data_IF_591439181025
#
_entry.id   IF_591439181025
#
_cell.length_a   1.000
_cell.length_b   1.000
_cell.length_c   1.000
_cell.angle_alpha   90.00
_cell.angle_beta   90.00
_cell.angle_gamma   90.00
#
_symmetry.space_group_name_H-M   'P 1'
#
loop_
_entity.id
_entity.type
_entity.pdbx_description
1 polymer ?
#
# COMPACT_ATOMS: atom_id res chain seq x y z
N UNK A 1 -0.96 36.63 23.47
CA UNK A 1 -0.61 35.45 23.63
C UNK A 1 0.52 34.98 23.16
N UNK A 2 1.97 35.50 23.16
CA UNK A 2 2.63 35.55 24.27
C UNK A 2 3.09 34.20 24.66
N UNK A 3 4.83 34.04 24.16
CA UNK A 3 5.74 33.38 24.45
C UNK A 3 5.23 31.77 25.38
N UNK A 4 4.45 30.59 24.60
CA UNK A 4 5.06 29.78 25.34
C UNK A 4 6.15 28.89 25.28
N UNK A 5 6.83 28.76 26.12
CA UNK A 5 8.39 28.34 26.31
C UNK A 5 8.59 27.32 25.67
N UNK A 6 7.49 26.97 24.74
CA UNK A 6 7.38 25.15 23.75
C UNK A 6 8.45 24.88 23.23
N UNK A 7 9.64 24.01 24.03
CA UNK A 7 11.17 23.51 23.61
C UNK A 7 10.68 22.08 22.57
N UNK A 8 9.61 21.76 22.56
CA UNK A 8 9.25 20.27 21.93
C UNK A 8 7.90 20.20 21.30
N UNK A 9 7.95 19.62 19.95
CA UNK A 9 6.29 19.83 20.05
C UNK A 9 5.88 18.29 19.94
N UNK A 10 4.70 18.23 21.17
CA UNK A 10 4.18 17.04 21.12
C UNK A 10 3.14 16.45 21.75
N UNK A 11 1.87 15.56 21.77
CA UNK A 11 0.60 15.87 21.98
C UNK A 11 -0.32 16.41 20.86
N UNK A 12 0.59 15.95 19.58
CA UNK A 12 -0.75 16.28 18.31
C UNK A 12 -1.18 15.68 17.84
N UNK A 13 -0.39 14.21 17.99
CA UNK A 13 -0.78 12.68 17.15
C UNK A 13 -2.67 12.49 17.24
N UNK A 14 -3.53 12.99 18.22
CA UNK A 14 -4.57 12.81 17.65
C UNK A 14 -5.70 13.77 16.98
N UNK A 15 -4.49 14.94 16.56
CA UNK A 15 -5.07 16.17 15.59
C UNK A 15 -5.37 15.86 14.14
N UNK A 16 -5.69 14.75 13.55
CA UNK A 16 -5.36 14.02 12.35
C UNK A 16 -6.33 14.89 11.19
N UNK A 17 -7.32 15.78 11.57
CA UNK A 17 -7.94 16.70 10.81
C UNK A 17 -7.45 18.36 10.94
N UNK A 18 -6.49 18.43 11.90
CA UNK A 18 -5.61 19.57 11.49
C UNK A 18 -4.96 20.38 10.50
N UNK A 19 -5.44 21.51 9.63
CA UNK A 19 -5.09 22.19 7.93
C UNK A 19 -4.27 23.31 8.31
N UNK A 20 -3.96 23.76 9.87
CA UNK A 20 -3.77 25.03 10.17
C UNK A 20 -2.77 24.52 11.42
N UNK A 21 -1.55 24.72 11.82
CA UNK A 21 -0.97 24.86 12.73
C UNK A 21 0.01 25.82 12.81
N UNK A 22 0.08 27.01 14.13
CA UNK A 22 1.07 28.25 14.43
C UNK A 22 1.61 27.35 15.64
N UNK A 23 2.56 27.40 15.83
CA UNK A 23 3.66 27.15 16.47
C UNK A 23 4.97 28.47 16.86
N UNK A 24 4.38 29.49 16.19
CA UNK A 24 5.32 30.70 16.37
C UNK A 24 6.11 31.55 17.85
N UNK A 25 6.73 31.63 17.94
CA UNK A 25 7.34 32.39 19.34
C UNK A 25 7.65 32.03 20.33
N UNK A 26 8.59 30.74 19.78
CA UNK A 26 8.38 29.38 20.99
C UNK A 26 9.68 29.26 20.58
N UNK A 27 10.63 28.22 21.60
CA UNK A 27 12.17 27.63 21.31
C UNK A 27 12.07 26.50 21.22
N UNK A 28 11.39 25.65 20.01
CA UNK A 28 11.49 24.75 19.59
C UNK A 28 12.89 24.68 18.49
N UNK A 29 13.40 23.79 18.98
CA UNK A 29 14.99 23.50 18.40
C UNK A 29 15.31 22.31 17.18
N UNK A 30 13.40 21.45 17.17
CA UNK A 30 13.93 20.16 16.42
C UNK A 30 11.95 20.36 15.88
N UNK A 31 12.10 20.13 14.40
CA UNK A 31 10.86 19.55 13.96
C UNK A 31 10.78 17.94 14.67
N UNK A 32 9.46 17.63 15.27
CA UNK A 32 9.49 16.58 15.36
C UNK A 32 7.80 16.76 15.69
N UNK A 33 6.91 15.15 15.46
CA UNK A 33 5.57 14.88 16.28
C UNK A 33 5.07 15.76 15.13
N UNK A 34 5.44 15.31 14.03
CA UNK A 34 4.10 16.03 13.25
C UNK A 34 3.59 14.67 11.96
N UNK A 35 4.17 13.62 12.17
CA UNK A 35 3.47 12.99 10.97
C UNK A 35 2.29 12.09 10.86
N UNK A 36 1.47 12.78 11.58
CA UNK A 36 0.16 12.27 12.30
C UNK A 36 -0.67 13.14 11.16
N UNK A 37 0.06 14.87 11.31
CA UNK A 37 -0.57 15.68 10.50
C UNK A 37 -0.98 15.71 9.60
N UNK A 38 -1.74 14.52 8.54
CA UNK A 38 -1.31 14.68 7.09
C UNK A 38 -2.21 15.48 6.06
N UNK A 39 -2.97 16.02 7.00
CA UNK A 39 -4.32 17.07 6.42
C UNK A 39 -3.73 18.52 6.75
N UNK A 40 -2.61 18.56 7.18
CA UNK A 40 -2.10 19.92 7.41
C UNK A 40 -1.46 20.51 5.94
N UNK A 41 -2.28 22.10 6.15
CA UNK A 41 -2.02 23.05 4.99
C UNK A 41 -1.22 24.19 4.51
N UNK A 42 -0.80 24.82 6.52
CA UNK A 42 -0.26 25.81 7.00
C UNK A 42 0.35 25.52 8.13
N UNK A 43 1.98 25.49 7.95
CA UNK A 43 2.72 25.46 9.28
C UNK A 43 3.32 26.78 9.76
N UNK A 44 3.38 27.30 10.68
CA UNK A 44 4.14 28.23 10.94
C UNK A 44 4.75 28.10 12.20
N UNK A 45 6.32 28.34 12.01
CA UNK A 45 7.26 27.70 13.13
C UNK A 45 8.05 29.17 13.18
N UNK A 46 7.80 30.77 13.01
CA UNK A 46 8.32 31.54 13.04
C UNK A 46 9.08 31.62 14.47
N UNK A 47 9.98 32.29 14.41
CA UNK A 47 10.75 33.00 16.08
C UNK A 47 10.95 31.60 16.62
N UNK A 48 11.95 30.78 16.49
CA UNK A 48 12.19 29.62 16.82
C UNK A 48 13.57 29.35 17.60
N UNK A 49 14.13 27.92 17.62
CA UNK A 49 15.49 27.88 17.47
C UNK A 49 16.24 26.57 16.67
N UNK A 50 15.65 26.33 15.44
CA UNK A 50 15.26 25.70 14.60
C UNK A 50 16.56 25.64 13.31
N UNK A 51 17.72 24.41 13.95
CA UNK A 51 18.84 24.62 12.79
C UNK A 51 18.48 23.43 11.09
N UNK A 52 17.85 22.94 11.15
CA UNK A 52 17.61 22.20 10.38
C UNK A 52 15.98 22.08 9.65
N UNK A 53 15.50 21.62 8.44
CA UNK A 53 14.03 21.33 8.43
C UNK A 53 14.80 19.66 7.84
N UNK A 54 13.45 19.54 8.66
CA UNK A 54 13.99 17.85 8.72
C UNK A 54 12.18 17.46 9.28
N UNK A 55 12.42 15.86 9.25
CA UNK A 55 10.64 15.50 9.95
C UNK A 55 8.90 16.31 9.08
N UNK A 56 9.15 16.60 7.84
CA UNK A 56 8.05 16.90 7.06
C UNK A 56 7.49 16.25 6.11
N UNK A 57 8.23 14.84 6.08
CA UNK A 57 8.13 14.03 4.70
C UNK A 57 6.51 13.53 4.83
N UNK A 58 5.70 13.13 5.61
CA UNK A 58 4.31 13.19 5.68
C UNK A 58 3.36 14.41 5.36
N UNK A 59 3.58 15.42 5.29
CA UNK A 59 3.16 16.28 5.37
C UNK A 59 2.71 16.79 3.95
N UNK A 60 2.03 15.71 2.76
CA UNK A 60 2.02 15.76 1.69
C UNK A 60 0.98 17.36 1.20
N UNK A 61 0.24 17.36 2.18
CA UNK A 61 -0.42 18.77 1.95
C UNK A 61 -0.39 20.12 2.22
N UNK A 62 0.71 20.56 2.96
CA UNK A 62 1.74 21.27 3.21
C UNK A 62 1.72 22.61 2.13
N UNK A 63 1.04 23.49 1.52
CA UNK A 63 1.09 24.65 0.98
C UNK A 63 1.70 26.10 1.36
N UNK A 64 1.77 25.71 2.59
CA UNK A 64 2.32 27.02 3.13
C UNK A 64 3.81 27.01 4.43
N UNK A 65 4.72 26.95 4.24
CA UNK A 65 5.27 27.15 5.30
C UNK A 65 6.36 28.57 5.99
N UNK A 66 5.74 28.84 6.75
CA UNK A 66 6.37 29.83 7.49
C UNK A 66 7.67 29.13 8.54
N UNK A 67 9.14 29.69 8.27
CA UNK A 67 9.99 29.04 9.35
C UNK A 67 11.19 30.34 9.46
N UNK A 68 10.45 31.33 9.45
CA UNK A 68 11.48 33.08 9.34
C UNK A 68 11.79 32.74 10.99
N UNK A 69 12.80 33.48 11.54
CA UNK A 69 13.22 34.23 12.68
C UNK A 69 13.55 32.42 13.36
N UNK A 70 14.67 31.83 12.36
CA UNK A 70 15.30 30.65 12.91
C UNK A 70 16.94 30.64 13.37
N UNK A 71 17.44 29.64 13.59
CA UNK A 71 18.79 28.95 13.24
C UNK A 71 19.28 28.60 11.89
N UNK A 72 18.74 28.45 11.06
CA UNK A 72 19.27 27.47 9.47
C UNK A 72 20.59 28.57 9.07
N UNK A 73 21.50 27.91 8.92
CA UNK A 73 22.42 28.23 8.20
C UNK A 73 23.09 27.62 7.45
N UNK A 74 22.71 26.12 6.82
CA UNK A 74 22.92 26.02 5.52
C UNK A 74 22.04 25.85 4.63
N UNK A 75 22.04 26.52 3.51
CA UNK A 75 21.05 26.78 2.69
C UNK A 75 20.89 25.51 1.55
N UNK A 76 21.74 24.57 1.66
CA UNK A 76 21.27 23.05 0.92
C UNK A 76 20.60 22.13 1.76
N UNK A 77 20.38 22.70 3.01
CA UNK A 77 19.16 21.91 3.43
C UNK A 77 17.95 22.43 2.96
N UNK A 78 17.88 23.66 2.78
CA UNK A 78 16.28 23.47 1.56
C UNK A 78 15.64 22.90 0.48
N UNK A 79 16.69 22.04 -0.09
CA UNK A 79 16.75 20.99 -0.99
C UNK A 79 15.51 19.77 -0.36
N UNK A 80 15.80 20.06 1.02
CA UNK A 80 14.63 19.23 1.74
C UNK A 80 13.39 19.09 1.23
N UNK A 81 13.12 20.60 1.41
CA UNK A 81 11.58 21.23 0.96
C UNK A 81 11.18 20.69 -0.63
N UNK A 82 11.63 20.30 -1.45
CA UNK A 82 11.54 19.27 -2.65
C UNK A 82 10.59 18.21 -2.64
N UNK A 83 10.68 17.76 -1.33
CA UNK A 83 10.04 16.90 -1.04
C UNK A 83 8.42 16.89 -0.63
N UNK A 84 8.28 18.29 -0.57
CA UNK A 84 6.61 18.78 -0.25
C UNK A 84 6.01 18.73 -1.79
N UNK A 85 5.50 18.01 -2.38
CA UNK A 85 5.17 18.90 -3.64
C UNK A 85 3.99 19.79 -3.93
N UNK A 86 3.55 20.09 -2.93
CA UNK A 86 2.69 21.36 -3.29
C UNK A 86 3.06 22.30 -2.52
N UNK A 87 4.21 22.39 -2.12
CA UNK A 87 4.56 23.57 -0.81
C UNK A 87 4.53 24.72 -2.67
N UNK A 88 4.11 26.02 -1.72
CA UNK A 88 3.85 26.96 -2.73
C UNK A 88 4.17 28.53 -2.59
N UNK A 89 4.14 28.99 -1.32
CA UNK A 89 4.63 29.67 -0.16
C UNK A 89 5.50 29.59 0.85
N UNK A 90 6.94 29.83 0.98
CA UNK A 90 7.94 29.75 2.10
C UNK A 90 8.67 31.38 2.50
N UNK A 91 8.75 31.11 3.73
CA UNK A 91 8.99 32.56 4.56
C UNK A 91 10.37 31.94 5.17
N UNK A 92 11.95 32.23 5.00
CA UNK A 92 12.50 31.45 5.72
C UNK A 92 13.78 32.99 6.05
N UNK A 93 12.94 34.09 6.03
CA UNK A 93 13.49 35.20 6.11
C UNK A 93 14.09 35.72 7.46
N UNK A 94 15.37 36.08 8.09
CA UNK A 94 15.83 36.15 9.08
C UNK A 94 16.53 35.02 9.79
N UNK A 95 16.79 33.82 8.65
CA UNK A 95 17.45 33.05 9.13
C UNK A 95 18.84 33.04 8.77
N UNK A 96 20.25 32.62 9.47
CA UNK A 96 21.77 32.81 8.56
C UNK A 96 21.69 32.33 6.99
N UNK A 97 21.06 31.46 6.79
CA UNK A 97 20.98 31.08 5.31
C UNK A 97 20.63 32.08 4.18
N UNK A 98 18.94 32.57 4.75
CA UNK A 98 18.59 33.62 4.40
C UNK A 98 19.91 34.89 4.04
N UNK A 99 20.96 35.16 4.44
CA UNK A 99 21.58 36.17 4.44
C UNK A 99 22.45 36.26 3.37
N UNK A 100 22.85 34.94 3.00
CA UNK A 100 23.51 34.57 1.50
C UNK A 100 23.42 35.35 0.36
N UNK A 101 24.64 35.64 -0.31
CA UNK A 101 23.95 36.60 -1.59
C UNK A 101 24.14 35.28 -2.37
N UNK A 102 22.80 35.78 -3.48
CA UNK A 102 22.25 35.51 -4.40
C UNK A 102 20.90 34.19 -3.74
N UNK A 103 20.94 34.35 -2.34
CA UNK A 103 20.27 33.78 -1.80
C UNK A 103 18.59 33.59 -2.38
N UNK A 104 17.95 34.40 -2.38
CA UNK A 104 16.71 34.27 -3.35
C UNK A 104 16.53 33.61 -4.92
N UNK A 105 17.53 33.76 -5.46
CA UNK A 105 18.11 33.39 -7.23
C UNK A 105 18.24 31.48 -6.89
N UNK A 106 18.92 30.96 -5.54
CA UNK A 106 18.79 29.55 -5.52
C UNK A 106 17.13 29.07 -4.42
N UNK A 107 16.50 29.52 -3.86
CA UNK A 107 15.49 29.54 -4.03
C UNK A 107 14.61 29.10 -5.17
N UNK A 108 14.77 30.11 -6.24
CA UNK A 108 13.87 30.25 -7.26
C UNK A 108 14.39 29.21 -8.11
N UNK A 109 15.49 28.69 -8.04
CA UNK A 109 16.17 27.28 -8.52
C UNK A 109 16.05 25.92 -8.09
N UNK A 110 16.53 25.75 -6.77
CA UNK A 110 16.22 24.71 -6.45
C UNK A 110 14.85 23.95 -5.74
N UNK A 111 13.80 25.42 -5.71
CA UNK A 111 12.19 25.05 -5.83
C UNK A 111 11.36 25.49 -6.51
N UNK A 112 11.52 24.84 -8.00
CA UNK A 112 11.36 25.74 -9.36
C UNK A 112 9.56 25.58 -8.97
N UNK A 113 8.51 24.59 -8.27
CA UNK A 113 6.99 25.18 -8.35
C UNK A 113 6.81 26.04 -6.76
N UNK A 114 7.75 26.51 -6.48
CA UNK A 114 7.52 27.79 -5.37
C UNK A 114 6.95 29.01 -6.09
N UNK A 115 5.84 29.36 -5.76
CA UNK A 115 5.47 30.68 -6.59
C UNK A 115 5.57 32.12 -5.47
N UNK A 116 6.03 31.84 -4.39
CA UNK A 116 6.13 32.81 -3.34
C UNK A 116 7.34 32.74 -1.99
N UNK A 117 8.11 33.67 -2.40
CA UNK A 117 9.47 33.68 -1.39
C UNK A 117 9.36 35.04 -0.52
N UNK A 118 9.37 34.75 0.91
CA UNK A 118 8.94 36.06 1.93
C UNK A 118 7.93 36.82 1.49
N UNK A 119 7.21 36.51 1.15
CA UNK A 119 5.37 36.78 0.41
C UNK A 119 5.22 37.59 -0.67
N UNK A 120 6.71 37.70 -1.46
CA UNK A 120 6.81 38.03 -2.48
C UNK A 120 6.87 36.93 -4.19
N UNK A 121 5.76 37.23 -5.11
CA UNK A 121 5.92 36.40 -5.72
C UNK A 121 7.62 36.41 -6.36
N UNK A 122 8.11 34.55 -6.26
CA UNK A 122 9.08 34.60 -7.71
C UNK A 122 8.61 34.95 -9.14
N UNK A 123 9.69 36.00 -9.40
CA UNK A 123 9.26 35.96 -10.89
C UNK A 123 9.96 35.40 -12.30
N UNK A 124 9.75 35.50 -13.30
CA UNK A 124 10.29 34.69 -14.62
C UNK A 124 11.64 34.98 -14.69
N UNK A 125 12.02 36.75 -14.53
CA UNK A 125 13.15 37.00 -14.48
C UNK A 125 13.67 36.83 -13.37
N UNK A 126 13.62 36.43 -12.08
CA UNK A 126 14.56 35.84 -10.95
C UNK A 126 14.96 34.14 -11.33
N UNK A 127 14.08 33.69 -12.08
CA UNK A 127 14.48 32.28 -12.41
C UNK A 127 15.66 32.11 -13.50
N UNK A 128 15.47 32.83 -14.12
CA UNK A 128 16.16 32.95 -15.45
C UNK A 128 17.57 33.41 -14.85
N UNK A 129 17.80 34.25 -14.11
CA UNK A 129 18.93 34.87 -13.30
C UNK A 129 19.52 33.63 -12.21
N UNK A 130 18.63 33.07 -11.74
CA UNK A 130 19.26 31.64 -10.79
C UNK A 130 19.59 30.57 -11.62
N UNK A 131 19.27 30.41 -12.57
CA UNK A 131 19.36 29.16 -13.64
C UNK A 131 20.82 29.70 -14.12
N UNK A 132 20.63 31.03 -14.34
CA UNK A 132 22.76 31.51 -15.25
C UNK A 132 23.46 31.44 -14.03
N UNK A 133 22.88 31.49 -12.62
CA UNK A 133 23.78 31.33 -11.71
C UNK A 133 24.23 29.93 -11.70
N UNK A 134 22.79 29.04 -10.87
CA UNK A 134 23.77 27.81 -10.72
C UNK A 134 22.96 26.26 -11.42
N UNK A 135 22.98 26.79 -12.93
CA UNK A 135 23.00 25.90 -13.95
C UNK A 135 23.30 24.32 -13.93
N UNK A 136 24.55 24.74 -13.80
CA UNK A 136 25.69 23.17 -13.53
C UNK A 136 25.39 22.62 -12.34
N UNK A 137 25.15 23.03 -11.37
CA UNK A 137 25.32 22.72 -9.88
C UNK A 137 23.96 21.80 -9.74
N UNK A 138 22.88 22.80 -10.29
CA UNK A 138 22.01 21.83 -10.50
C UNK A 138 21.18 20.94 -11.16
N UNK A 139 21.38 20.96 -12.40
CA UNK A 139 21.82 19.52 -13.30
C UNK A 139 22.23 18.46 -12.81
N UNK A 140 23.26 18.50 -12.00
CA UNK A 140 24.45 17.81 -11.41
C UNK A 140 23.56 17.17 -10.68
N UNK A 141 23.29 17.86 -9.52
CA UNK A 141 22.78 17.51 -8.65
C UNK A 141 21.27 16.31 -8.84
N UNK A 142 20.11 16.84 -9.70
CA UNK A 142 19.18 16.43 -10.61
C UNK A 142 19.64 14.78 -11.56
N UNK A 143 20.63 14.94 -11.88
CA UNK A 143 21.29 13.62 -12.85
C UNK A 143 21.32 12.61 -11.05
N UNK A 144 21.97 13.33 -10.29
CA UNK A 144 22.39 12.05 -8.77
C UNK A 144 21.31 11.86 -8.63
N UNK A 145 20.08 12.60 -7.91
CA UNK A 145 18.60 12.16 -7.68
C UNK A 145 18.11 11.61 -8.73
N UNK A 146 18.27 10.86 -9.68
CA UNK A 146 17.73 10.78 -10.91
C UNK A 146 18.41 9.08 -10.62
N UNK A 147 20.02 8.30 -10.69
CA UNK A 147 20.65 7.52 -10.89
C UNK A 147 20.07 6.97 -9.30
N UNK A 148 19.94 7.76 -7.90
CA UNK A 148 20.04 6.86 -6.65
C UNK A 148 18.16 6.51 -7.09
N UNK A 149 17.44 6.98 -7.06
CA UNK A 149 15.99 6.73 -7.35
C UNK A 149 16.26 5.57 -8.42
N UNK A 150 16.63 5.11 -9.67
CA UNK A 150 16.91 4.27 -10.52
C UNK A 150 17.67 3.18 -9.32
N UNK A 151 18.31 3.30 -8.74
CA UNK A 151 19.12 2.05 -8.04
C UNK A 151 17.84 1.88 -6.82
N UNK A 152 17.51 2.29 -6.67
CA UNK A 152 16.63 2.64 -5.21
C UNK A 152 15.46 1.47 -6.11
N UNK A 153 14.51 2.22 -7.28
CA UNK A 153 13.65 1.16 -8.07
C UNK A 153 13.98 -0.15 -7.99
N UNK A 154 15.41 -0.34 -8.99
CA UNK A 154 16.34 -1.53 -9.43
C UNK A 154 16.22 -2.49 -7.72
N UNK A 155 16.67 -1.90 -7.21
CA UNK A 155 16.78 -2.94 -5.90
C UNK A 155 15.48 -3.40 -5.27
N UNK A 156 14.43 -2.80 -5.34
CA UNK A 156 12.87 -2.88 -4.79
C UNK A 156 12.75 -3.79 -5.73
N UNK A 157 13.00 -4.14 -7.12
CA UNK A 157 12.56 -5.13 -7.95
C UNK A 157 12.86 -6.14 -7.85
N UNK A 158 14.12 -6.26 -7.65
CA UNK A 158 15.18 -7.48 -6.98
C UNK A 158 15.02 -8.00 -5.53
N UNK A 159 14.70 -7.43 -4.76
CA UNK A 159 14.07 -7.36 -3.86
C UNK A 159 12.49 -8.92 -3.79
N UNK A 160 11.36 -7.99 -4.61
CA UNK A 160 10.15 -8.19 -5.06
C UNK A 160 10.41 -9.65 -5.37
N UNK A 161 11.53 -9.47 -6.75
CA UNK A 161 11.78 -10.99 -7.67
C UNK A 161 12.57 -12.25 -6.82
N UNK A 162 13.08 -11.33 -5.23
CA UNK A 162 14.02 -12.79 -4.87
C UNK A 162 12.45 -13.23 -3.58
N UNK A 163 11.23 -12.25 -3.20
CA UNK A 163 10.36 -12.60 -2.55
C UNK A 163 9.56 -13.54 -3.31
N UNK A 164 9.27 -13.50 -4.56
CA UNK A 164 8.52 -14.20 -5.35
C UNK A 164 9.57 -15.57 -5.74
N UNK A 165 10.50 -15.78 -5.36
CA UNK A 165 11.61 -17.09 -6.00
C UNK A 165 11.10 -17.80 -4.09
N UNK A 166 11.14 -16.87 -3.01
CA UNK A 166 10.89 -17.70 -1.95
C UNK A 166 9.18 -18.14 -2.00
N UNK A 167 8.22 -17.21 -2.07
CA UNK A 167 7.11 -17.48 -1.87
C UNK A 167 6.99 -18.80 -3.07
N UNK A 168 7.24 -18.91 -3.97
CA UNK A 168 7.79 -20.29 -5.19
C UNK A 168 8.12 -21.21 -4.17
N UNK A 169 8.80 -20.99 -3.41
CA UNK A 169 9.94 -22.08 -2.84
C UNK A 169 10.54 -22.51 -4.15
N UNK A 170 11.19 -22.07 -4.53
CA UNK A 170 12.16 -22.22 -5.63
C UNK A 170 13.56 -21.26 -5.84
N UNK A 171 14.25 -21.02 -4.47
CA UNK A 171 15.27 -20.00 -4.48
C UNK A 171 16.57 -20.63 -4.98
N UNK A 172 17.15 -20.26 -5.79
CA UNK A 172 18.21 -20.48 -6.47
C UNK A 172 18.61 -21.50 -7.63
N UNK A 173 16.96 -22.36 -8.07
CA UNK A 173 16.77 -23.06 -9.25
C UNK A 173 16.94 -22.57 -10.58
N UNK A 174 17.19 -21.67 -10.94
CA UNK A 174 17.08 -21.03 -12.27
C UNK A 174 19.00 -20.27 -12.21
N UNK A 175 19.86 -20.63 -11.10
CA UNK A 175 21.07 -20.75 -11.06
C UNK A 175 22.02 -22.21 -10.90
N UNK A 176 23.37 -22.47 -11.39
CA UNK A 176 23.57 -23.43 -10.81
C UNK A 176 24.13 -24.28 -9.50
N UNK A 177 23.74 -23.51 -8.51
CA UNK A 177 23.92 -22.92 -7.12
C UNK A 177 23.21 -24.70 -5.94
N UNK A 178 22.80 -25.57 -6.92
CA UNK A 178 21.97 -26.65 -6.24
C UNK A 178 22.99 -27.90 -7.45
N UNK A 179 23.48 -27.51 -8.03
CA UNK A 179 24.14 -28.09 -8.75
C UNK A 179 25.66 -28.19 -7.74
N UNK A 180 26.26 -26.86 -7.99
CA UNK A 180 27.14 -26.57 -7.61
C UNK A 180 28.04 -27.01 -6.05
N UNK A 181 26.30 -27.01 -4.99
CA UNK A 181 26.12 -27.87 -3.56
C UNK A 181 26.65 -28.89 -3.61
N UNK A 182 25.88 -29.85 -4.29
CA UNK A 182 25.75 -31.21 -4.23
C UNK A 182 27.30 -31.96 -4.94
N UNK A 183 27.83 -30.84 -5.54
CA UNK A 183 29.95 -31.17 -5.76
C UNK A 183 30.73 -30.55 -4.79
N UNK A 184 30.68 -29.68 -4.23
CA UNK A 184 31.55 -28.88 -3.51
C UNK A 184 32.19 -29.53 -2.57
N UNK A 185 31.80 -31.20 -2.06
CA UNK A 185 32.46 -31.61 -1.14
C UNK A 185 32.63 -32.61 -1.80
N UNK A 186 32.58 -32.95 -3.25
CA UNK A 186 33.42 -34.63 -3.83
C UNK A 186 34.18 -34.79 -4.75
N UNK A 187 35.50 -35.18 -4.11
CA UNK A 187 37.12 -34.92 -4.39
C UNK A 187 37.09 -36.33 -5.15
N UNK A 188 36.21 -36.70 -4.97
CA UNK A 188 36.32 -38.33 -5.97
C UNK A 188 35.85 -37.63 -7.09
N UNK A 189 35.09 -37.39 -7.91
CA UNK A 189 34.45 -36.76 -8.30
C UNK A 189 35.10 -35.47 -9.22
N UNK A 190 35.92 -34.65 -8.46
CA UNK A 190 37.10 -33.75 -8.94
C UNK A 190 38.09 -34.42 -9.30
N UNK A 191 38.57 -36.01 -8.85
CA UNK A 191 39.40 -36.52 -9.62
C UNK A 191 39.11 -37.35 -11.11
N UNK A 192 37.71 -37.28 -10.85
CA UNK A 192 37.22 -38.35 -12.29
C UNK A 192 37.23 -37.39 -13.38
N UNK A 193 36.97 -35.75 -13.38
CA UNK A 193 37.91 -34.76 -14.12
C UNK A 193 38.94 -34.88 -14.94
N UNK A 194 39.57 -35.52 -14.11
CA UNK A 194 41.51 -35.04 -14.38
C UNK A 194 41.88 -36.35 -15.28
N UNK A 195 40.64 -37.53 -15.49
CA UNK A 195 40.91 -38.79 -16.27
C UNK A 195 40.79 -38.45 -18.06
N UNK A 196 40.68 -37.60 -18.75
CA UNK A 196 40.71 -36.98 -19.66
C UNK A 196 39.36 -36.39 -20.03
N UNK A 197 39.35 -36.06 -21.78
CA UNK A 197 38.22 -35.34 -22.10
C UNK A 197 36.87 -36.09 -22.43
N UNK A 198 36.73 -37.16 -22.28
CA UNK A 198 35.63 -38.09 -22.60
C UNK A 198 34.99 -37.97 -21.12
N UNK A 199 35.69 -37.84 -20.23
CA UNK A 199 34.96 -37.86 -18.55
C UNK A 199 34.74 -36.28 -18.50
N UNK A 200 35.45 -35.36 -18.66
CA UNK A 200 34.82 -33.89 -18.62
C UNK A 200 33.44 -33.41 -19.49
N UNK A 201 33.54 -33.90 -21.02
CA UNK A 201 32.45 -33.91 -21.54
C UNK A 201 31.20 -34.48 -20.23
N UNK A 202 30.89 -35.72 -20.36
CA UNK A 202 30.38 -36.19 -19.68
C UNK A 202 29.83 -35.53 -18.61
N UNK A 203 30.95 -35.57 -17.40
CA UNK A 203 30.02 -34.38 -16.78
C UNK A 203 29.15 -33.10 -17.21
N UNK A 204 29.87 -32.56 -17.93
CA UNK A 204 29.30 -30.99 -18.26
C UNK A 204 27.80 -31.36 -19.16
N UNK A 205 27.88 -32.54 -19.97
CA UNK A 205 26.11 -32.60 -20.34
C UNK A 205 25.68 -33.06 -19.05
N UNK A 206 26.23 -33.87 -17.98
CA UNK A 206 25.13 -34.04 -16.76
C UNK A 206 24.70 -32.83 -16.02
N UNK A 207 25.76 -31.80 -16.03
CA UNK A 207 25.29 -30.34 -15.58
C UNK A 207 24.51 -29.80 -16.11
N UNK A 208 24.54 -29.66 -17.06
CA UNK A 208 23.54 -28.95 -18.15
C UNK A 208 22.06 -29.53 -18.31
N UNK A 209 22.40 -31.09 -18.36
CA UNK A 209 21.06 -31.63 -17.73
C UNK A 209 19.79 -31.41 -17.26
N UNK A 210 20.80 -31.63 -15.61
CA UNK A 210 19.88 -31.39 -14.26
C UNK A 210 20.07 -29.64 -14.16
N UNK A 211 21.03 -28.99 -14.76
CA UNK A 211 20.51 -27.40 -14.89
C UNK A 211 19.60 -26.95 -15.51
N UNK A 212 19.31 -27.74 -16.67
CA UNK A 212 17.87 -27.56 -17.45
C UNK A 212 16.50 -28.05 -16.53
N UNK A 213 16.91 -29.07 -16.02
CA UNK A 213 15.33 -29.81 -15.23
C UNK A 213 14.93 -28.94 -14.00
N UNK A 214 16.20 -28.16 -13.33
CA UNK A 214 16.27 -27.11 -11.89
C UNK A 214 15.62 -25.91 -12.92
N UNK A 215 15.78 -25.46 -13.75
CA UNK A 215 15.05 -24.51 -14.40
C UNK A 215 13.58 -24.73 -15.00
N UNK A 216 13.10 -26.14 -15.19
CA UNK A 216 11.72 -26.39 -15.34
C UNK A 216 11.13 -26.37 -14.22
N UNK A 217 11.81 -27.06 -12.71
CA UNK A 217 11.14 -26.75 -11.71
C UNK A 217 10.99 -25.55 -11.24
N UNK A 218 11.54 -24.37 -11.60
CA UNK A 218 11.60 -22.79 -11.59
C UNK A 218 10.55 -22.62 -11.70
N UNK A 219 10.33 -22.69 -13.05
CA UNK A 219 9.36 -22.55 -13.65
C UNK A 219 8.10 -22.76 -13.53
N UNK A 220 7.91 -23.90 -13.35
CA UNK A 220 6.64 -25.13 -12.78
C UNK A 220 6.42 -24.22 -11.07
N UNK A 221 7.20 -24.33 -9.95
CA UNK A 221 7.20 -23.66 -8.78
C UNK A 221 6.28 -22.06 -9.13
N UNK A 222 6.79 -21.17 -9.84
CA UNK A 222 6.48 -20.25 -9.88
C UNK A 222 4.84 -19.78 -10.82
N UNK A 223 4.87 -20.84 -11.97
CA UNK A 223 3.60 -20.57 -12.38
C UNK A 223 2.70 -21.58 -11.35
N UNK A 224 2.70 -22.53 -10.23
CA UNK A 224 2.22 -23.04 -9.64
C UNK A 224 1.62 -21.92 -8.41
N UNK A 225 2.29 -21.06 -7.98
CA UNK A 225 2.34 -20.39 -6.98
C UNK A 225 1.65 -19.10 -7.54
N UNK A 226 1.25 -18.50 -8.45
CA UNK A 226 0.37 -17.87 -9.90
C UNK A 226 -0.77 -18.57 -9.55
N UNK A 227 -1.12 -19.34 -9.88
CA UNK A 227 -2.39 -20.14 -9.90
C UNK A 227 -3.26 -20.20 -8.60
N UNK A 228 -2.11 -20.42 -7.43
CA UNK A 228 -2.83 -20.13 -6.05
C UNK A 228 -3.40 -18.69 -5.56
N UNK A 229 -2.21 -17.85 -5.89
CA UNK A 229 -2.78 -16.24 -6.28
C UNK A 229 -3.75 -16.25 -6.79
N UNK A 230 -4.26 -16.62 -8.10
CA UNK A 230 -5.59 -15.96 -8.57
C UNK A 230 -6.36 -16.80 -7.87
N UNK A 231 -6.62 -17.98 -7.52
CA UNK A 231 -7.76 -18.85 -6.67
C UNK A 231 -8.13 -17.59 -5.55
N UNK A 232 -7.05 -17.76 -4.70
CA UNK A 232 -6.99 -16.89 -3.46
C UNK A 232 -7.99 -15.12 -4.24
N UNK A 233 -7.53 -14.83 -5.23
CA UNK A 233 -7.76 -13.21 -5.39
C UNK A 233 -9.09 -13.61 -6.04
N UNK A 234 -9.48 -14.57 -6.59
CA UNK A 234 -11.01 -14.66 -7.20
C UNK A 234 -12.16 -15.24 -6.20
N UNK A 235 -11.37 -16.24 -5.16
CA UNK A 235 -12.74 -16.05 -3.96
C UNK A 235 -12.84 -15.39 -2.96
N UNK A 236 -11.59 -14.12 -2.47
CA UNK A 236 -11.56 -12.99 -2.55
C UNK A 236 -12.70 -11.97 -2.93
N UNK A 237 -12.83 -11.90 -3.81
CA UNK A 237 -13.29 -10.59 -4.53
C UNK A 237 -14.42 -11.53 -5.05
N UNK A 238 -14.81 -12.98 -4.99
CA UNK A 238 -16.59 -13.09 -4.57
C UNK A 238 -17.24 -13.22 -3.41
N UNK A 239 -16.23 -13.55 -2.35
CA UNK A 239 -16.20 -13.08 -0.78
C UNK A 239 -17.18 -11.54 -0.66
N UNK A 240 -16.42 -10.78 -1.36
CA UNK A 240 -16.65 -9.08 -1.18
C UNK A 240 -18.15 -9.09 -2.28
N UNK A 241 -18.33 -9.64 -3.03
CA UNK A 241 -19.38 -9.10 -4.07
C UNK A 241 -20.54 -9.96 -3.44
N UNK A 242 -20.55 -11.22 -2.58
CA UNK A 242 -21.42 -11.73 -2.23
C UNK A 242 -21.99 -10.94 -1.11
N UNK A 243 -21.22 -10.23 -0.16
CA UNK A 243 -21.20 -9.60 1.20
C UNK A 243 -22.24 -8.15 0.72
N UNK A 244 -21.49 -7.51 -0.61
CA UNK A 244 -22.23 -6.21 -1.55
C UNK A 244 -23.32 -6.12 -1.36
N UNK A 245 -24.06 -6.81 -2.44
CA UNK A 245 -24.91 -7.75 -2.54
C UNK A 245 -26.20 -7.71 -1.58
N UNK A 246 -25.55 -8.71 -0.61
CA UNK A 246 -26.78 -9.03 0.66
C UNK A 246 -26.88 -7.48 1.02
N UNK A 247 -25.92 -6.81 1.62
CA UNK A 247 -25.43 -5.37 2.23
C UNK A 247 -26.76 -4.46 1.16
N UNK A 248 -26.56 -4.49 0.26
CA UNK A 248 -27.11 -3.70 -0.45
C UNK A 248 -28.63 -3.99 -0.27
N UNK A 249 -29.11 -5.26 -0.47
CA UNK A 249 -30.28 -5.32 -0.16
C UNK A 249 -30.87 -5.06 1.06
N UNK A 250 -30.12 -5.46 1.96
CA UNK A 250 -30.69 -5.20 3.45
C UNK A 250 -30.63 -4.01 4.00
N UNK A 251 -30.32 -3.13 3.07
CA UNK A 251 -30.38 -1.79 3.12
C UNK A 251 -31.69 -1.31 2.43
N UNK A 252 -31.31 -1.31 1.27
CA UNK A 252 -32.88 -1.13 0.70
C UNK A 252 -34.04 -1.90 1.42
N UNK A 253 -34.41 -3.15 1.89
CA UNK A 253 -34.97 -3.04 2.73
C UNK A 253 -35.11 -2.63 3.79
N UNK A 254 -34.85 -2.12 4.52
CA UNK A 254 -34.57 -0.99 5.46
C UNK A 254 -35.25 0.17 5.53
N UNK A 255 -34.70 0.66 4.46
CA UNK A 255 -35.04 2.02 3.76
C UNK A 255 -36.53 1.97 3.65
N UNK A 256 -37.35 1.24 2.37
CA UNK A 256 -38.46 0.97 2.61
C UNK A 256 -39.10 0.42 3.65
N UNK A 257 -38.38 -0.06 4.84
CA UNK A 257 -39.07 -0.07 6.22
C UNK A 257 -39.07 0.96 6.63
N UNK A 258 -38.30 2.27 6.86
CA UNK A 258 -38.31 3.30 7.37
C UNK A 258 -39.18 4.29 6.70
N UNK A 259 -39.31 4.49 5.36
CA UNK A 259 -40.07 5.06 4.78
C UNK A 259 -41.94 4.93 4.94
N UNK A 260 -41.76 3.48 5.02
CA UNK A 260 -43.55 2.70 5.32
C UNK A 260 -44.14 3.55 6.67
N UNK A 261 -42.55 3.35 7.58
CA UNK A 261 -42.79 3.64 9.02
C UNK A 261 -43.30 5.11 9.43
N UNK A 262 -42.34 6.16 8.37
CA UNK A 262 -42.99 7.55 8.28
C UNK A 262 -44.18 7.63 8.27
N UNK A 263 -44.83 7.44 6.96
CA UNK A 263 -45.93 7.32 6.82
C UNK A 263 -46.95 6.45 7.50
N UNK A 264 -47.30 5.50 8.45
CA UNK A 264 -47.69 5.55 9.62
C UNK A 264 -47.68 6.04 10.26
N UNK A 265 -46.55 6.65 11.04
CA UNK A 265 -46.58 7.74 12.08
C UNK A 265 -47.04 9.15 11.56
N UNK A 266 -47.07 9.52 10.47
CA UNK A 266 -47.58 10.67 9.89
C UNK A 266 -49.21 10.62 9.81
N UNK A 267 -49.73 9.30 9.94
CA UNK A 267 -51.60 9.00 9.69
C UNK A 267 -51.87 8.88 11.47
N UNK A 268 -50.81 8.00 12.21
CA UNK A 268 -50.84 8.08 13.71
C UNK A 268 -51.26 9.55 14.24
N UNK A 269 -49.93 10.34 13.75
CA UNK A 269 -50.38 12.12 14.26
C UNK A 269 -51.88 12.30 13.63
N UNK A 270 -51.79 12.32 12.18
CA UNK A 270 -53.42 12.87 11.84
C UNK A 270 -54.35 12.52 12.84
N UNK A 271 -54.50 10.90 12.87
CA UNK A 271 -55.74 10.65 14.24
C UNK A 271 -55.48 11.41 15.51
N UNK A 272 -53.86 10.91 15.85
CA UNK A 272 -54.03 12.33 17.44
C UNK A 272 -54.57 13.50 17.17
N UNK A 273 -54.35 14.38 16.36
CA UNK A 273 -54.29 15.89 16.09
C UNK A 273 -56.50 15.98 15.69
N UNK A 274 -57.08 14.84 15.18
CA UNK A 274 -58.37 15.07 14.69
C UNK A 274 -59.34 15.10 16.51
N UNK A 275 -58.47 14.14 17.13
CA UNK A 275 -59.23 13.80 18.16
C UNK A 275 -58.78 15.19 19.60
N UNK A 276 -58.27 15.98 19.05
CA UNK A 276 -58.48 17.02 19.69
C UNK A 276 -59.29 18.03 19.79
N UNK A 277 -60.03 17.89 18.55
CA UNK A 277 -61.29 19.01 17.94
C UNK A 277 -62.56 18.44 17.85
N UNK A 278 -62.76 17.09 18.20
CA UNK A 278 -64.31 16.87 18.28
C UNK A 278 -64.30 15.74 20.03
N UNK A 279 -65.26 16.40 20.26
CA UNK A 279 -65.74 15.69 21.82
C UNK A 279 -66.77 14.87 21.42
N UNK A 280 -66.79 13.83 22.24
CA UNK A 280 -67.00 12.72 22.49
C UNK A 280 -68.36 11.38 21.90
N UNK A 281 -68.25 11.82 20.66
CA UNK A 281 -69.14 10.81 19.61
C UNK A 281 -68.34 9.57 18.74
N UNK A 282 -67.22 10.09 18.45
CA UNK A 282 -66.27 8.69 17.95
C UNK A 282 -65.19 7.65 18.61
N UNK A 283 -65.34 7.76 20.37
CA UNK A 283 -64.73 7.07 20.61
C UNK A 283 -64.28 5.85 20.34
N UNK A 284 -64.89 4.59 19.59
CA UNK A 284 -64.93 3.60 19.15
C UNK A 284 -64.29 3.21 17.69
N UNK A 285 -64.66 4.30 16.82
CA UNK A 285 -63.87 4.35 15.67
C UNK A 285 -62.93 4.29 15.72
N UNK A 286 -62.22 5.34 16.32
CA UNK A 286 -61.05 5.82 16.81
C UNK A 286 -59.81 4.38 17.42
N UNK A 287 -60.27 3.82 18.60
CA UNK A 287 -59.86 2.88 19.10
C UNK A 287 -59.92 1.57 18.10
N UNK A 288 -60.63 1.67 16.76
CA UNK A 288 -60.51 0.84 15.84
C UNK A 288 -59.59 0.74 14.53
N UNK A 289 -59.49 2.49 14.46
CA UNK A 289 -58.33 2.76 13.52
C UNK A 289 -57.17 2.81 14.23
N UNK A 290 -56.94 2.86 15.23
CA UNK A 290 -55.43 2.84 16.14
C UNK A 290 -55.05 1.58 15.52
N UNK A 291 -55.73 0.26 16.62
CA UNK A 291 -55.92 -0.94 16.77
C UNK A 291 -55.21 -1.39 14.55
N UNK A 292 -56.12 -1.09 13.73
CA UNK A 292 -55.62 -1.47 12.45
C UNK A 292 -53.99 -1.04 11.82
N UNK A 293 -54.40 0.28 12.26
CA UNK A 293 -52.58 0.98 12.43
C UNK A 293 -51.25 -0.14 12.62
N UNK A 294 -52.04 -0.29 14.20
CA UNK A 294 -50.93 -1.23 14.91
C UNK A 294 -50.55 -2.52 14.40
N UNK A 295 -51.62 -3.09 13.70
CA UNK A 295 -51.53 -4.64 13.01
C UNK A 295 -51.12 -4.15 11.73
N UNK A 296 -51.12 -3.14 11.56
CA UNK A 296 -50.08 -3.00 9.85
C UNK A 296 -48.88 -2.70 10.54
N UNK A 297 -48.32 -1.74 11.38
CA UNK A 297 -47.13 -1.94 11.61
C UNK A 297 -46.36 -3.36 12.16
N UNK A 298 -47.36 -3.80 12.59
CA UNK A 298 -47.03 -5.20 13.14
C UNK A 298 -46.76 -6.29 12.46
N UNK A 299 -47.62 -6.37 10.94
CA UNK A 299 -47.40 -6.99 9.97
C UNK A 299 -46.14 -6.84 9.27
N UNK A 300 -46.13 -5.42 8.84
CA UNK A 300 -44.68 -4.66 8.18
C UNK A 300 -43.59 -5.02 8.81
N UNK A 301 -43.41 -5.02 10.15
CA UNK A 301 -41.86 -5.65 10.95
C UNK A 301 -42.29 -7.25 10.83
N UNK A 302 -43.29 -7.44 10.99
CA UNK A 302 -43.05 -9.51 11.00
C UNK A 302 -42.33 -9.86 8.99
N UNK A 303 -43.08 -9.20 8.41
CA UNK A 303 -42.30 -9.41 7.21
C UNK A 303 -41.34 -8.97 6.69
N UNK A 304 -40.73 -7.80 7.05
CA UNK A 304 -39.24 -7.20 7.10
C UNK A 304 -38.14 -8.22 7.54
N UNK A 305 -38.21 -9.00 8.99
CA UNK A 305 -37.93 -9.72 9.64
C UNK A 305 -37.43 -10.88 9.28
N UNK A 306 -38.56 -11.48 8.51
CA UNK A 306 -38.65 -12.28 7.89
C UNK A 306 -38.10 -12.65 6.45
N UNK A 307 -38.02 -11.73 5.78
CA UNK A 307 -37.47 -11.22 4.18
C UNK A 307 -35.33 -11.28 4.74
N UNK A 308 -35.37 -10.19 6.13
CA UNK A 308 -34.04 -10.55 6.67
C UNK A 308 -33.52 -11.50 6.99
N UNK A 309 -33.97 -12.50 7.76
CA UNK A 309 -33.71 -14.12 7.81
C UNK A 309 -33.70 -14.73 6.59
N UNK A 310 -34.61 -14.61 5.69
CA UNK A 310 -34.09 -15.32 4.60
C UNK A 310 -32.90 -14.94 3.63
N UNK A 311 -32.73 -13.57 3.35
CA UNK A 311 -31.33 -13.15 3.13
C UNK A 311 -29.84 -13.31 3.96
N UNK A 312 -29.85 -13.08 5.47
CA UNK A 312 -28.81 -14.40 6.07
C UNK A 312 -28.88 -15.48 5.96
N UNK A 313 -30.16 -15.78 5.72
CA UNK A 313 -29.91 -17.59 5.05
C UNK A 313 -28.96 -17.98 3.86
N UNK A 314 -29.52 -17.31 2.98
CA UNK A 314 -29.11 -17.39 1.55
C UNK A 314 -27.56 -16.76 1.73
N UNK A 315 -27.26 -16.05 1.95
CA UNK A 315 -25.69 -15.16 2.51
C UNK A 315 -25.13 -16.58 2.62
N UNK A 316 -25.67 -17.62 3.87
CA UNK A 316 -24.61 -18.56 4.70
C UNK A 316 -24.22 -19.69 3.21
N UNK A 317 -25.44 -19.98 2.78
CA UNK A 317 -25.58 -20.73 1.73
C UNK A 317 -24.35 -20.76 0.70
N UNK A 318 -25.00 -19.83 0.33
CA UNK A 318 -23.72 -19.00 -0.89
C UNK A 318 -21.98 -19.35 -0.67
N UNK A 319 -21.98 -18.66 0.88
CA UNK A 319 -20.66 -18.60 1.57
C UNK A 319 -20.16 -20.12 1.34
N UNK A 320 -20.91 -20.83 1.99
CA UNK A 320 -20.43 -22.54 2.12
C UNK A 320 -20.29 -22.83 0.93
N UNK A 321 -21.10 -22.76 0.04
CA UNK A 321 -20.82 -23.35 -1.38
C UNK A 321 -19.53 -22.72 -2.29
N UNK A 322 -19.52 -21.53 -1.96
CA UNK A 322 -18.12 -20.46 -2.35
C UNK A 322 -16.98 -21.39 -1.37
N UNK A 323 -16.98 -21.63 0.17
CA UNK A 323 -15.96 -22.01 0.45
C UNK A 323 -15.84 -23.85 -0.04
N UNK A 324 -16.59 -24.22 -0.41
CA UNK A 324 -16.56 -25.77 -0.78
C UNK A 324 -16.29 -25.87 -2.01
N UNK A 325 -16.68 -24.94 -3.02
CA UNK A 325 -15.76 -24.56 -4.29
C UNK A 325 -14.06 -24.65 -4.22
N UNK A 326 -13.64 -23.62 -3.62
CA UNK A 326 -12.44 -23.32 -3.54
C UNK A 326 -11.50 -24.00 -2.50
N UNK A 327 -12.80 -24.81 -1.32
CA UNK A 327 -11.35 -26.31 -0.49
C UNK A 327 -11.39 -27.04 -2.36
N UNK A 328 -12.21 -27.25 -3.39
CA UNK A 328 -12.12 -28.00 -4.50
C UNK A 328 -10.97 -27.70 -4.90
N UNK A 329 -10.73 -26.89 -5.64
CA UNK A 329 -9.74 -26.04 -6.51
C UNK A 329 -8.43 -26.66 -5.82
N UNK A 330 -8.46 -25.55 -4.97
CA UNK A 330 -7.26 -25.74 -3.93
C UNK A 330 -6.53 -27.45 -3.87
N UNK A 331 -7.35 -28.58 -3.43
CA UNK A 331 -7.33 -30.13 -3.29
C UNK A 331 -6.64 -30.21 -4.86
N UNK A 332 -7.39 -29.71 -5.98
CA UNK A 332 -6.69 -30.25 -7.36
C UNK A 332 -5.38 -29.44 -7.97
N UNK A 333 -5.04 -28.57 -7.63
CA UNK A 333 -3.76 -27.73 -7.56
C UNK A 333 -2.85 -28.05 -7.11
N UNK A 334 -3.41 -28.80 -5.31
CA UNK A 334 -2.20 -29.39 -4.67
C UNK A 334 -1.97 -30.65 -5.46
N UNK A 335 -3.07 -31.42 -5.73
CA UNK A 335 -2.96 -33.20 -6.40
C UNK A 335 -1.90 -32.97 -8.10
N UNK A 336 -2.12 -32.01 -8.61
CA UNK A 336 -1.23 -31.67 -9.61
C UNK A 336 -0.27 -31.51 -9.66
N UNK A 337 0.47 -30.84 -8.59
CA UNK A 337 1.78 -30.35 -8.30
C UNK A 337 2.11 -31.42 -7.69
N UNK A 338 1.69 -32.18 -6.83
CA UNK A 338 2.27 -33.59 -6.45
C UNK A 338 2.58 -34.42 -7.38
N UNK A 339 2.00 -34.18 -9.05
CA UNK A 339 2.03 -35.12 -9.70
C UNK A 339 3.08 -35.20 -10.28
N UNK A 340 3.06 -33.71 -11.31
CA UNK A 340 4.44 -33.28 -11.88
C UNK A 340 5.58 -32.46 -10.88
N UNK A 341 5.55 -32.58 -9.62
CA UNK A 341 6.68 -32.28 -9.21
C UNK A 341 7.25 -34.09 -9.16
N UNK A 342 6.15 -35.38 -9.05
CA UNK A 342 6.81 -36.10 -8.96
C UNK A 342 7.90 -37.05 -10.64
N UNK A 343 6.92 -36.56 -11.31
CA UNK A 343 7.72 -36.37 -12.79
C UNK A 343 9.08 -35.63 -12.90
N UNK A 344 8.98 -34.89 -12.57
CA UNK A 344 10.40 -33.90 -12.93
C UNK A 344 11.52 -34.66 -11.63
N UNK A 345 11.29 -35.16 -10.39
CA UNK A 345 12.05 -36.23 -9.72
C UNK A 345 12.47 -37.27 -10.65
N UNK A 346 11.12 -37.88 -11.30
CA UNK A 346 12.01 -39.34 -12.15
C UNK A 346 12.96 -38.86 -12.97
N UNK A 347 12.24 -37.86 -13.81
CA UNK A 347 13.65 -37.79 -15.20
C UNK A 347 15.02 -37.18 -14.73
N UNK A 348 14.97 -36.44 -13.30
CA UNK A 348 16.49 -36.14 -12.58
C UNK A 348 17.02 -37.50 -11.95
N UNK A 349 16.21 -38.40 -11.90
CA UNK A 349 17.02 -39.87 -11.24
C UNK A 349 17.49 -40.57 -12.76
N UNK A 350 16.24 -40.62 -13.40
CA UNK A 350 16.78 -41.06 -14.90
C UNK A 350 18.55 -40.31 -15.62
N UNK A 351 18.46 -38.96 -15.36
CA UNK A 351 19.41 -38.41 -15.51
C UNK A 351 21.15 -38.79 -14.67
N UNK A 352 20.42 -38.80 -13.52
CA UNK A 352 21.42 -39.19 -12.95
C UNK A 352 22.31 -40.85 -12.87
N UNK A 353 21.46 -41.69 -13.22
CA UNK A 353 21.32 -42.91 -13.61
C UNK A 353 22.46 -42.97 -15.16
N UNK A 354 22.01 -42.72 -15.64
CA UNK A 354 22.48 -42.31 -17.47
C UNK A 354 24.31 -41.81 -17.39
N UNK A 355 24.36 -41.04 -16.13
CA UNK A 355 25.63 -40.28 -16.05
C UNK A 355 26.50 -41.38 -15.30
N UNK A 356 25.49 -41.94 -14.11
CA UNK A 356 26.47 -43.08 -13.66
C UNK A 356 26.49 -44.16 -14.16
N UNK A 357 25.89 -44.77 -15.40
CA UNK A 357 26.14 -46.28 -16.05
C UNK A 357 27.56 -45.60 -17.00
N UNK A 358 27.17 -44.22 -17.94
CA UNK A 358 28.22 -43.74 -18.81
C UNK A 358 30.02 -43.74 -18.16
N UNK A 359 29.62 -43.40 -17.04
CA UNK A 359 30.91 -43.36 -16.07
C UNK A 359 31.65 -44.28 -15.71
N UNK A 360 30.50 -45.15 -15.37
CA UNK A 360 31.30 -46.56 -14.86
C UNK A 360 31.74 -47.32 -16.05
N UNK A 361 31.47 -47.26 -17.45
CA UNK A 361 31.77 -47.52 -18.55
C UNK A 361 32.99 -47.21 -19.17
N UNK A 362 33.69 -45.64 -18.43
CA UNK A 362 34.68 -45.61 -18.72
C UNK A 362 35.96 -45.63 -17.72
N UNK A 363 35.51 -45.85 -16.63
CA UNK A 363 36.49 -46.13 -15.35
C UNK A 363 36.77 -47.75 -16.00
N UNK A 364 36.38 -48.43 -16.70
CA UNK A 364 36.27 -49.92 -17.18
C UNK A 364 37.03 -50.18 -18.02
N UNK A 365 37.41 -48.84 -18.95
CA UNK A 365 37.98 -48.82 -20.12
C UNK A 365 39.71 -48.84 -19.84
#
# INVERSE_FOLDING_TARGET
MDNNCIEKIENLEALVNLTELDLSFNKISKIENLDALSNLKKLSLFDNLITVIENLDNLKNLTILSIGRNEISDWNNIIYLRKLPILKSLNLAENPCARKENFRYYIATYLPDLVYYEYRQITLIEREIGDEIFHDDYIVMMEREKEELGKKLTKMIEEQDAQIHADSFVEYLNTRRLFESLFENDPEGSALLLMGGESKNLYITYEENIFGLCKEIFNMGQEKYRMRQSEAEEFNKSVKDIQQHSQAESISLMENFMNKKSEVFSEMNRLKNRSFYQISHDRKKMEESIEEIRKIYENMLHQTRKVLMKLETRLYERMNELNETYEHNLTDLINNFIEEAQEMFSRMREVITEYNDSLQVLINK
#
